data_IF_771262295912
#
_entry.id   IF_771262295912
#
_cell.length_a   1.000
_cell.length_b   1.000
_cell.length_c   1.000
_cell.angle_alpha   90.00
_cell.angle_beta   90.00
_cell.angle_gamma   90.00
#
_symmetry.space_group_name_H-M   'P 1'
#
loop_
_entity.id
_entity.type
_entity.pdbx_description
1 polymer ?
#
# COMPACT_ATOMS: atom_id res chain seq x y z
N UNK A 1 40.42 12.26 -75.09
CA UNK A 1 39.05 12.31 -75.01
C UNK A 1 38.83 11.21 -74.20
N UNK A 2 39.98 10.20 -73.56
CA UNK A 2 39.74 9.10 -73.02
C UNK A 2 39.47 9.38 -71.19
N UNK A 3 40.13 10.61 -70.88
CA UNK A 3 40.04 11.03 -69.47
C UNK A 3 39.30 11.71 -68.61
N UNK A 4 37.92 12.24 -69.00
CA UNK A 4 37.60 12.64 -68.54
C UNK A 4 36.15 12.16 -68.07
N UNK A 5 36.09 10.66 -68.08
CA UNK A 5 34.89 9.42 -67.66
C UNK A 5 35.39 8.59 -66.51
N UNK A 6 36.48 8.77 -66.49
CA UNK A 6 36.57 7.76 -64.72
C UNK A 6 37.05 9.00 -63.78
N UNK A 7 36.76 10.10 -63.72
CA UNK A 7 36.74 11.21 -62.53
C UNK A 7 35.21 11.27 -62.23
N UNK A 8 33.93 10.60 -63.11
CA UNK A 8 32.60 10.81 -62.62
C UNK A 8 31.94 9.98 -61.78
N UNK A 9 32.75 8.39 -62.50
CA UNK A 9 32.31 6.71 -61.83
C UNK A 9 32.58 6.98 -60.16
N UNK A 10 33.76 7.88 -59.97
CA UNK A 10 34.61 7.50 -58.93
C UNK A 10 33.88 8.43 -57.92
N UNK A 11 33.27 9.51 -58.41
CA UNK A 11 32.51 10.66 -57.70
C UNK A 11 31.03 10.22 -57.41
N UNK A 12 30.73 9.06 -57.59
CA UNK A 12 29.21 8.81 -57.82
C UNK A 12 29.35 7.32 -56.79
N UNK A 13 30.40 6.92 -56.49
CA UNK A 13 30.87 5.68 -55.65
C UNK A 13 31.02 6.00 -54.68
N UNK A 14 31.96 7.43 -54.00
CA UNK A 14 32.32 7.95 -53.20
C UNK A 14 30.84 8.29 -52.67
N UNK A 15 29.75 8.86 -53.18
CA UNK A 15 28.51 9.36 -52.59
C UNK A 15 27.65 8.43 -52.45
N UNK A 16 28.10 7.01 -52.79
CA UNK A 16 26.69 6.16 -52.69
C UNK A 16 27.03 5.22 -51.26
N UNK A 17 28.99 5.62 -51.38
CA UNK A 17 29.01 4.74 -49.80
C UNK A 17 29.34 5.98 -48.57
N UNK A 18 29.22 7.41 -48.44
CA UNK A 18 28.79 7.86 -47.55
C UNK A 18 27.17 7.62 -47.09
N UNK A 19 26.42 7.79 -48.45
CA UNK A 19 25.06 7.85 -48.45
C UNK A 19 24.40 6.37 -47.33
N UNK A 20 25.13 5.48 -48.15
CA UNK A 20 24.97 4.12 -47.18
C UNK A 20 25.45 4.09 -45.61
N UNK A 21 26.34 4.61 -45.35
CA UNK A 21 27.30 4.97 -43.88
C UNK A 21 26.57 5.35 -42.91
N UNK A 22 25.71 6.69 -43.87
CA UNK A 22 24.50 7.48 -42.71
C UNK A 22 23.46 7.24 -42.49
N UNK A 23 23.05 6.15 -43.40
CA UNK A 23 21.47 5.44 -43.15
C UNK A 23 21.90 4.44 -42.28
N UNK A 24 23.21 3.71 -41.95
CA UNK A 24 23.50 2.46 -41.07
C UNK A 24 23.90 3.27 -39.53
N UNK A 25 24.28 4.12 -40.07
CA UNK A 25 24.24 5.13 -38.59
C UNK A 25 23.06 5.66 -38.11
N UNK A 26 22.17 6.02 -38.78
CA UNK A 26 20.70 6.31 -38.04
C UNK A 26 20.02 5.34 -37.89
N UNK A 27 19.91 4.08 -38.41
CA UNK A 27 19.50 2.73 -37.86
C UNK A 27 20.01 2.32 -36.72
N UNK A 28 21.29 2.61 -36.80
CA UNK A 28 21.72 2.11 -35.46
C UNK A 28 21.56 2.92 -33.99
N UNK A 29 21.39 4.64 -34.44
CA UNK A 29 21.29 5.36 -33.57
C UNK A 29 19.92 5.39 -33.17
N UNK A 30 18.45 4.97 -34.40
CA UNK A 30 17.02 4.38 -33.76
C UNK A 30 17.16 3.34 -32.74
N UNK A 31 18.06 2.65 -33.45
CA UNK A 31 17.98 0.84 -32.75
C UNK A 31 18.66 1.16 -30.82
N UNK A 32 19.52 2.34 -31.04
CA UNK A 32 20.26 2.46 -29.43
C UNK A 32 19.24 3.10 -28.73
N UNK A 33 18.09 4.21 -29.22
CA UNK A 33 17.38 4.64 -28.93
C UNK A 33 16.04 3.95 -28.03
N UNK A 34 15.66 3.14 -28.75
CA UNK A 34 14.25 1.89 -29.03
C UNK A 34 14.95 1.14 -27.83
N UNK A 35 16.14 0.58 -27.83
CA UNK A 35 16.60 -0.33 -26.38
C UNK A 35 17.01 0.57 -25.32
N UNK A 36 17.18 1.77 -25.49
CA UNK A 36 17.37 2.69 -24.05
C UNK A 36 15.82 3.14 -23.28
N UNK A 37 14.95 3.26 -24.52
CA UNK A 37 13.68 3.22 -24.24
C UNK A 37 12.98 1.91 -23.49
N UNK A 38 12.98 0.99 -24.18
CA UNK A 38 12.82 -0.44 -23.08
C UNK A 38 13.18 -1.23 -22.22
N UNK A 39 14.45 -0.47 -21.93
CA UNK A 39 15.30 -0.37 -20.54
C UNK A 39 14.66 0.56 -19.67
N UNK A 40 14.21 1.85 -20.65
CA UNK A 40 13.62 2.67 -18.84
C UNK A 40 11.96 2.15 -18.47
N UNK A 41 11.62 1.42 -19.50
CA UNK A 41 10.37 1.22 -19.02
C UNK A 41 10.33 0.00 -18.45
N UNK A 42 10.56 -0.86 -18.64
CA UNK A 42 11.70 -2.29 -17.84
C UNK A 42 11.78 -1.84 -16.56
N UNK A 43 12.54 -1.31 -16.49
CA UNK A 43 12.82 -0.72 -14.83
C UNK A 43 12.07 -0.12 -14.03
N UNK A 44 11.53 0.59 -14.44
CA UNK A 44 10.08 1.40 -13.71
C UNK A 44 8.80 -0.16 -13.32
N UNK A 45 9.14 -0.88 -14.17
CA UNK A 45 8.08 -1.66 -13.90
C UNK A 45 8.31 -3.19 -12.96
N UNK A 46 9.82 -2.91 -12.78
CA UNK A 46 10.91 -3.48 -11.98
C UNK A 46 10.84 -2.95 -10.61
N UNK A 47 10.15 -1.93 -10.23
CA UNK A 47 9.98 -1.11 -8.91
C UNK A 47 9.21 -2.16 -8.40
N UNK A 48 8.07 -2.19 -8.42
CA UNK A 48 6.99 -3.08 -8.01
C UNK A 48 6.57 -3.90 -7.90
N UNK A 49 7.66 -4.67 -7.89
CA UNK A 49 7.93 -6.91 -8.06
C UNK A 49 8.12 -6.87 -6.54
N UNK A 50 6.98 -7.90 -6.44
CA UNK A 50 7.11 -8.70 -4.99
C UNK A 50 6.16 -7.50 -3.97
N UNK A 51 5.75 -6.53 -4.35
CA UNK A 51 5.42 -5.90 -2.74
C UNK A 51 4.04 -6.18 -3.28
N UNK A 52 3.92 -5.86 -1.90
CA UNK A 52 2.25 -5.83 -1.11
C UNK A 52 1.70 -4.56 -0.70
N UNK A 53 0.58 -4.38 -1.59
CA UNK A 53 -0.22 -3.01 -0.80
C UNK A 53 -1.26 -3.52 0.05
N UNK A 54 -1.36 -3.40 1.76
CA UNK A 54 -2.25 -3.80 2.74
C UNK A 54 -3.19 -2.96 2.89
N UNK A 55 -3.18 -1.93 1.66
CA UNK A 55 -4.27 -0.89 2.45
C UNK A 55 -4.63 -0.25 0.97
N UNK A 56 -5.96 -1.00 0.09
CA UNK A 56 -6.17 -0.83 -0.71
C UNK A 56 -7.96 -0.68 -1.32
N UNK A 57 -8.18 0.13 -1.57
CA UNK A 57 -9.61 0.82 -1.64
C UNK A 57 -10.33 0.95 -2.99
N UNK A 58 -11.17 0.19 -3.00
CA UNK A 58 -11.85 -0.13 -4.72
C UNK A 58 -13.10 -0.44 -4.42
N UNK A 59 -13.68 0.19 -6.03
CA UNK A 59 -15.04 -0.68 -5.75
C UNK A 59 -15.65 -2.05 -6.04
N UNK A 60 -16.33 -2.95 -5.68
CA UNK A 60 -17.69 -2.28 -5.18
C UNK A 60 -17.46 -1.50 -3.88
N UNK A 61 -18.19 -0.07 -3.15
CA UNK A 61 -17.85 0.32 -2.22
C UNK A 61 -18.86 1.13 -1.77
N UNK A 62 -19.75 1.35 -0.70
CA UNK A 62 -20.38 2.58 -0.60
C UNK A 62 -20.59 3.95 -1.18
N UNK A 63 -19.01 3.84 -0.81
CA UNK A 63 -18.09 5.52 -1.16
C UNK A 63 -17.78 5.51 -2.91
N UNK A 64 -17.58 6.36 -3.14
CA UNK A 64 -17.03 6.53 -4.65
C UNK A 64 -15.65 6.16 -4.76
N UNK A 65 -15.11 5.39 -5.72
CA UNK A 65 -13.96 5.07 -5.89
C UNK A 65 -13.58 5.03 -7.75
N UNK A 66 -11.96 4.84 -7.65
CA UNK A 66 -11.27 5.25 -8.89
C UNK A 66 -11.19 4.23 -9.73
N UNK A 67 -11.22 2.99 -9.43
CA UNK A 67 -11.04 2.00 -9.89
C UNK A 67 -11.71 0.62 -9.25
N UNK A 68 -11.97 -0.90 -10.03
CA UNK A 68 -12.67 -1.75 -8.98
C UNK A 68 -11.56 -2.73 -8.70
N UNK A 69 -12.08 -3.53 -7.69
CA UNK A 69 -11.35 -4.64 -7.22
C UNK A 69 -10.34 -5.48 -8.34
N UNK A 70 -11.20 -6.01 -9.85
CA UNK A 70 -10.77 -6.83 -10.65
C UNK A 70 -9.52 -6.48 -11.55
N UNK A 71 -10.14 -5.06 -11.73
CA UNK A 71 -9.28 -4.33 -12.56
C UNK A 71 -7.73 -3.79 -11.73
N UNK A 72 -8.34 -3.42 -10.65
CA UNK A 72 -7.17 -3.18 -9.95
C UNK A 72 -5.89 -4.27 -10.02
N UNK A 73 -6.74 -5.59 -9.03
CA UNK A 73 -6.01 -6.69 -9.27
C UNK A 73 -5.29 -7.24 -10.80
N UNK A 74 -5.50 -7.04 -11.71
CA UNK A 74 -5.19 -6.49 -13.01
C UNK A 74 -4.07 -5.88 -13.33
N UNK A 75 -4.23 -4.73 -13.01
CA UNK A 75 -3.12 -3.62 -12.54
C UNK A 75 -1.78 -3.86 -11.72
N UNK A 76 -2.31 -3.98 -10.72
CA UNK A 76 -1.48 -4.94 -9.54
C UNK A 76 -0.65 -6.03 -10.31
N UNK A 77 -0.84 -6.82 -10.97
CA UNK A 77 -0.52 -8.57 -11.16
C UNK A 77 0.69 -7.72 -12.66
N UNK A 78 0.28 -6.69 -13.18
CA UNK A 78 1.02 -6.30 -14.77
C UNK A 78 2.21 -5.67 -14.01
N UNK A 79 2.16 -4.93 -12.94
CA UNK A 79 3.29 -4.23 -12.51
C UNK A 79 3.81 -4.80 -11.52
N UNK A 80 3.59 -6.72 -11.77
CA UNK A 80 4.86 -7.43 -10.96
C UNK A 80 4.26 -7.65 -9.43
N UNK A 81 3.52 -7.04 -8.96
CA UNK A 81 2.82 -6.86 -7.32
C UNK A 81 2.63 -8.06 -7.03
N UNK A 82 3.11 -7.96 -5.30
CA UNK A 82 3.08 -9.48 -5.11
C UNK A 82 1.37 -9.85 -4.59
N UNK A 83 0.71 -8.87 -3.97
CA UNK A 83 -0.74 -8.94 -3.54
C UNK A 83 -1.71 -7.69 -3.22
N UNK A 84 -2.12 -7.71 -2.98
CA UNK A 84 -3.13 -6.33 -2.28
C UNK A 84 -4.42 -7.60 -1.27
N UNK A 85 -4.86 -5.98 -0.23
CA UNK A 85 -5.70 -6.85 1.03
C UNK A 85 -6.69 -5.08 0.31
N UNK A 86 -7.89 -5.47 0.20
CA UNK A 86 -9.04 -5.05 -0.15
C UNK A 86 -9.31 -4.26 0.94
N UNK A 87 -9.53 -3.46 0.78
CA UNK A 87 -10.14 -2.47 2.41
C UNK A 87 -11.21 -1.32 2.14
N UNK A 88 -12.74 -1.96 2.48
CA UNK A 88 -13.84 -1.19 2.36
C UNK A 88 -13.77 -1.11 3.96
N UNK A 89 -14.68 0.26 4.15
CA UNK A 89 -14.92 0.92 5.55
C UNK A 89 -16.40 0.66 6.12
N UNK A 90 -17.22 0.02 5.32
CA UNK A 90 -18.86 -0.36 5.75
C UNK A 90 -18.94 -1.44 5.45
N UNK A 91 -18.07 -2.68 5.50
CA UNK A 91 -18.26 -3.58 4.84
C UNK A 91 -17.24 -4.97 4.84
N UNK A 92 -17.34 -5.94 4.61
CA UNK A 92 -16.40 -7.24 4.98
C UNK A 92 -15.86 -7.57 3.56
N UNK A 93 -14.56 -7.21 2.93
CA UNK A 93 -14.20 -7.51 1.77
C UNK A 93 -13.65 -8.93 1.71
N UNK A 94 -13.57 -9.52 2.28
CA UNK A 94 -13.22 -11.24 2.25
C UNK A 94 -13.77 -11.59 1.03
N UNK A 95 -15.20 -11.57 0.76
CA UNK A 95 -16.47 -12.56 0.07
C UNK A 95 -15.28 -12.07 -1.53
N UNK A 96 -15.49 -10.51 -1.41
CA UNK A 96 -14.84 -9.76 -2.75
C UNK A 96 -13.30 -10.52 -3.01
N UNK A 97 -12.43 -10.55 -2.07
CA UNK A 97 -11.34 -10.93 -2.05
C UNK A 97 -11.53 -12.82 -2.42
N UNK A 98 -11.97 -13.72 -2.58
CA UNK A 98 -12.06 -15.05 -3.30
C UNK A 98 -12.87 -14.36 -4.49
N UNK A 99 -13.76 -13.99 -5.20
CA UNK A 99 -14.03 -14.02 -6.05
C UNK A 99 -13.07 -13.04 -7.01
N UNK A 100 -12.58 -11.90 -6.40
CA UNK A 100 -10.69 -11.37 -7.48
C UNK A 100 -10.00 -12.71 -7.33
N UNK A 101 -9.37 -13.23 -6.56
CA UNK A 101 -8.54 -14.11 -6.79
C UNK A 101 -9.03 -15.58 -8.04
N UNK A 102 -10.44 -15.63 -8.29
CA UNK A 102 -10.59 -16.66 -9.04
C UNK A 102 -10.57 -15.79 -10.13
N UNK A 103 -10.86 -14.84 -10.58
CA UNK A 103 -10.79 -14.07 -11.91
C UNK A 103 -9.56 -13.54 -11.99
N UNK A 104 -8.79 -13.37 -11.29
CA UNK A 104 -7.24 -13.01 -11.50
C UNK A 104 -6.40 -13.95 -10.86
N UNK A 105 -6.34 -14.70 -11.62
CA UNK A 105 -4.93 -16.26 -10.91
C UNK A 105 -3.84 -15.29 -10.87
N UNK A 106 -2.40 -15.68 -10.08
CA UNK A 106 -1.29 -15.50 -9.70
C UNK A 106 -0.62 -13.80 -9.39
N UNK A 107 -2.03 -13.58 -8.32
CA UNK A 107 -1.78 -12.28 -7.33
C UNK A 107 -2.47 -12.61 -6.53
N UNK A 108 -1.89 -12.83 -5.00
CA UNK A 108 -2.08 -12.94 -3.87
C UNK A 108 -3.21 -11.90 -3.43
N UNK A 109 -4.76 -12.26 -3.31
CA UNK A 109 -5.87 -11.23 -2.76
C UNK A 109 -6.14 -11.27 -1.97
N UNK A 110 -6.02 -10.50 -0.17
CA UNK A 110 -6.84 -10.72 0.79
C UNK A 110 -8.02 -9.58 0.72
N UNK A 111 -8.78 -9.71 1.55
CA UNK A 111 -9.79 -9.08 2.58
C UNK A 111 -9.53 -9.01 3.69
N UNK A 112 -10.51 -8.11 4.48
CA UNK A 112 -10.64 -7.91 5.78
C UNK A 112 -12.12 -7.12 6.70
N UNK A 113 -12.27 -6.75 7.77
CA UNK A 113 -13.32 -6.19 7.73
C UNK A 113 -12.98 -4.55 8.69
N UNK A 114 -13.56 -3.24 8.18
CA UNK A 114 -13.56 -2.52 9.51
C UNK A 114 -14.88 -2.27 10.23
N UNK A 115 -14.09 -2.57 12.02
CA UNK A 115 -15.23 -2.41 12.65
C UNK A 115 -15.97 -1.47 12.87
N UNK A 116 -16.80 -0.89 11.97
CA UNK A 116 -17.85 0.38 11.84
C UNK A 116 -18.89 -0.02 11.84
N UNK A 117 -20.22 1.23 12.24
CA UNK A 117 -21.29 0.67 12.57
C UNK A 117 -21.87 -0.06 12.10
N UNK A 118 -21.78 -0.01 10.57
CA UNK A 118 -22.13 -0.76 9.26
C UNK A 118 -22.35 -2.79 9.72
N UNK A 119 -21.08 -2.98 10.26
CA UNK A 119 -21.08 -3.93 11.13
C UNK A 119 -21.22 -4.78 11.71
N UNK A 120 -21.89 -3.38 12.79
CA UNK A 120 -22.15 -3.65 14.45
C UNK A 120 -21.23 -3.06 15.15
N UNK A 121 -20.50 -2.11 14.75
CA UNK A 121 -19.17 -1.89 15.57
C UNK A 121 -18.28 -2.82 15.75
N UNK A 122 -17.49 -2.81 17.12
CA UNK A 122 -16.66 -4.02 17.57
C UNK A 122 -17.67 -4.70 17.59
N UNK A 123 -17.43 -5.67 16.97
CA UNK A 123 -18.27 -6.87 16.53
C UNK A 123 -17.76 -8.32 16.65
N UNK A 124 -17.14 -9.04 17.59
CA UNK A 124 -16.30 -10.14 17.72
C UNK A 124 -17.07 -11.50 16.69
N UNK A 125 -18.37 -11.48 16.21
CA UNK A 125 -19.57 -12.18 15.74
C UNK A 125 -18.97 -12.09 14.00
N UNK A 126 -19.05 -10.33 13.85
CA UNK A 126 -18.39 -10.08 12.56
C UNK A 126 -17.29 -10.75 12.15
N UNK A 127 -16.68 -10.60 12.73
CA UNK A 127 -14.80 -11.04 13.00
C UNK A 127 -14.95 -13.01 12.56
N UNK A 128 -15.88 -13.60 13.72
CA UNK A 128 -15.81 -14.88 13.30
C UNK A 128 -16.39 -15.70 11.94
N UNK A 129 -17.18 -14.67 11.56
CA UNK A 129 -18.07 -14.67 10.65
C UNK A 129 -17.15 -14.57 9.05
N UNK A 130 -16.21 -13.16 9.20
CA UNK A 130 -14.94 -13.08 8.32
C UNK A 130 -14.05 -14.21 7.82
N UNK A 131 -13.56 -15.06 9.29
CA UNK A 131 -12.77 -15.96 9.29
C UNK A 131 -12.97 -17.07 8.66
N UNK A 132 -14.47 -17.54 8.62
CA UNK A 132 -15.16 -18.25 8.15
C UNK A 132 -15.71 -18.25 6.76
N UNK A 133 -14.86 -17.18 6.19
CA UNK A 133 -14.93 -17.12 4.66
C UNK A 133 -14.76 -18.14 3.87
N UNK A 134 -15.21 -18.81 2.76
CA UNK A 134 -14.63 -19.76 2.23
C UNK A 134 -13.62 -19.31 1.32
N UNK A 135 -12.30 -19.72 1.27
CA UNK A 135 -10.88 -19.42 0.94
C UNK A 135 -9.66 -19.28 2.55
N UNK A 136 -10.81 -18.63 3.16
CA UNK A 136 -9.68 -17.98 4.43
C UNK A 136 -8.83 -16.65 4.13
N UNK A 137 -9.64 -15.63 2.74
CA UNK A 137 -8.40 -14.56 2.36
C UNK A 137 -9.00 -13.31 2.82
N UNK A 138 -9.98 -14.26 4.12
CA UNK A 138 -10.23 -12.43 5.42
C UNK A 138 -9.04 -12.69 6.46
N UNK A 139 -8.41 -11.39 6.01
CA UNK A 139 -6.83 -11.46 6.79
C UNK A 139 -6.69 -10.51 7.77
N UNK A 140 -7.41 -9.35 7.66
CA UNK A 140 -7.24 -7.97 8.12
C UNK A 140 -8.57 -7.32 9.23
N UNK A 141 -8.13 -7.82 10.32
CA UNK A 141 -9.04 -6.58 11.64
C UNK A 141 -8.59 -5.24 11.69
N UNK A 142 -9.27 -4.34 10.76
CA UNK A 142 -9.48 -2.78 11.29
C UNK A 142 -10.30 -2.19 12.46
N UNK A 143 -9.94 -1.84 13.66
CA UNK A 143 -10.58 -1.47 14.75
C UNK A 143 -11.25 -0.20 13.91
N UNK A 144 -12.39 0.47 13.96
CA UNK A 144 -13.05 1.45 14.04
C UNK A 144 -12.55 2.79 13.49
N UNK A 145 -12.97 2.89 11.79
CA UNK A 145 -11.94 3.86 11.16
C UNK A 145 -13.03 4.79 11.14
N UNK A 146 -13.97 5.59 10.11
CA UNK A 146 -14.74 6.81 10.21
C UNK A 146 -15.96 6.51 11.23
N UNK A 147 -16.24 5.41 11.88
CA UNK A 147 -17.43 5.54 12.74
C UNK A 147 -16.70 5.50 14.02
N UNK A 148 -14.83 5.23 14.37
CA UNK A 148 -14.21 5.93 15.40
C UNK A 148 -14.47 7.00 16.23
N UNK A 149 -14.69 6.96 17.47
CA UNK A 149 -15.21 8.25 18.44
C UNK A 149 -13.62 9.33 18.24
N UNK A 150 -12.89 8.71 18.43
CA UNK A 150 -11.69 9.71 18.11
C UNK A 150 -11.89 10.39 16.54
N UNK A 151 -11.94 9.88 15.37
CA UNK A 151 -12.37 10.39 13.80
C UNK A 151 -13.65 11.38 14.04
N UNK A 152 -14.86 11.02 14.56
CA UNK A 152 -16.05 11.49 14.77
C UNK A 152 -15.46 12.99 15.68
N UNK A 153 -15.24 12.73 16.35
CA UNK A 153 -14.69 14.14 17.59
C UNK A 153 -13.74 15.10 16.94
N UNK A 154 -12.66 14.32 16.13
CA UNK A 154 -11.59 15.31 15.33
C UNK A 154 -12.40 16.31 14.07
N UNK A 155 -13.66 15.56 13.65
CA UNK A 155 -13.98 16.13 12.28
C UNK A 155 -15.51 16.88 12.84
N UNK A 156 -15.42 17.00 13.91
CA UNK A 156 -16.50 18.11 14.87
C UNK A 156 -17.54 17.56 14.64
N UNK A 157 -18.28 16.46 14.17
CA UNK A 157 -19.34 15.54 13.32
C UNK A 157 -20.49 15.56 15.15
N UNK A 158 -21.58 15.50 15.00
CA UNK A 158 -22.97 15.08 15.56
C UNK A 158 -23.20 13.86 15.12
N UNK A 159 -22.97 13.08 15.60
CA UNK A 159 -23.39 11.22 14.96
C UNK A 159 -23.13 10.09 15.59
N UNK A 160 -23.63 9.21 15.84
CA UNK A 160 -23.14 7.86 16.59
C UNK A 160 -21.81 7.51 15.88
N UNK A 161 -21.12 7.23 17.09
CA UNK A 161 -19.44 7.04 16.73
C UNK A 161 -19.41 5.44 17.25
N UNK A 162 -18.36 4.50 17.67
CA UNK A 162 -17.71 3.62 17.97
C UNK A 162 -16.25 3.87 18.75
N UNK A 163 -16.64 3.18 20.32
CA UNK A 163 -15.41 4.12 21.38
C UNK A 163 -15.42 2.56 21.32
N UNK A 164 -13.50 2.66 21.49
CA UNK A 164 -12.61 1.52 21.98
C UNK A 164 -12.15 1.38 22.97
N UNK A 165 -11.89 2.61 24.02
CA UNK A 165 -11.84 2.50 25.28
C UNK A 165 -12.96 3.64 25.99
N UNK A 166 -12.63 3.12 27.80
CA UNK A 166 -13.56 4.18 28.73
C UNK A 166 -12.18 4.24 29.51
N UNK A 167 -12.12 5.35 30.34
CA UNK A 167 -11.33 5.77 31.11
C UNK A 167 -10.14 5.14 30.91
N UNK A 168 -9.69 4.61 29.97
CA UNK A 168 -8.40 4.48 29.75
C UNK A 168 -7.78 2.51 30.22
N UNK A 169 -9.02 2.06 29.73
CA UNK A 169 -9.17 0.74 29.54
C UNK A 169 -10.05 0.24 28.25
N UNK A 170 -9.64 -0.60 27.77
CA UNK A 170 -10.20 -1.44 26.30
C UNK A 170 -11.95 -2.30 26.75
N UNK A 171 -12.55 -1.37 26.25
CA UNK A 171 -13.69 -2.48 26.23
C UNK A 171 -13.71 -3.73 26.01
N UNK A 172 -14.49 -4.54 26.77
CA UNK A 172 -14.83 -5.70 26.66
C UNK A 172 -14.56 -6.76 25.57
N UNK A 173 -15.66 -5.85 24.21
CA UNK A 173 -15.83 -6.31 22.98
C UNK A 173 -14.68 -6.51 22.17
N UNK A 174 -13.76 -5.11 22.49
CA UNK A 174 -12.57 -5.29 21.87
C UNK A 174 -11.89 -6.17 22.52
N UNK A 175 -11.29 -6.34 23.61
CA UNK A 175 -10.88 -7.94 24.35
C UNK A 175 -11.11 -8.89 23.66
N UNK A 176 -12.29 -9.18 23.06
CA UNK A 176 -12.52 -10.57 22.84
C UNK A 176 -12.32 -10.80 21.07
N UNK A 177 -12.35 -8.99 20.42
CA UNK A 177 -12.04 -9.36 19.05
C UNK A 177 -10.25 -9.81 18.93
N UNK A 178 -9.45 -9.10 19.66
CA UNK A 178 -8.46 -9.11 20.12
C UNK A 178 -7.92 -10.51 20.16
N UNK A 179 -8.53 -11.55 20.75
CA UNK A 179 -8.52 -13.39 21.56
C UNK A 179 -8.83 -13.92 20.31
N UNK A 180 -9.77 -12.99 19.11
CA UNK A 180 -10.04 -13.88 17.96
C UNK A 180 -8.91 -13.44 16.93
N UNK A 181 -8.10 -12.63 16.53
CA UNK A 181 -7.56 -12.23 15.83
C UNK A 181 -5.91 -13.27 16.34
N UNK A 182 -5.46 -13.07 17.83
CA UNK A 182 -4.60 -13.84 18.04
C UNK A 182 -4.78 -15.56 17.51
N UNK A 183 -6.10 -16.24 17.99
CA UNK A 183 -6.50 -17.25 17.82
C UNK A 183 -6.12 -17.58 16.35
N UNK A 184 -6.57 -17.22 14.89
CA UNK A 184 -6.58 -17.59 13.82
C UNK A 184 -5.65 -16.88 13.25
N UNK A 185 -4.76 -15.73 13.88
CA UNK A 185 -3.49 -15.20 13.31
C UNK A 185 -3.97 -14.71 12.08
N UNK A 186 -4.43 -13.60 12.38
CA UNK A 186 -5.23 -12.85 11.53
C UNK A 186 -4.36 -11.36 11.78
N UNK A 187 -4.34 -10.67 11.28
CA UNK A 187 -3.77 -9.14 11.63
C UNK A 187 -4.82 -8.28 12.04
N UNK A 188 -4.03 -7.53 13.43
CA UNK A 188 -4.63 -6.43 13.82
C UNK A 188 -3.90 -4.89 13.31
N UNK A 189 -5.67 -3.83 13.01
CA UNK A 189 -5.23 -2.58 12.68
C UNK A 189 -5.30 -1.72 12.97
N UNK A 190 -5.11 -0.90 13.78
CA UNK A 190 -5.10 0.30 15.17
C UNK A 190 -6.76 1.15 14.41
N UNK A 191 -6.77 0.65 13.19
CA UNK A 191 -8.04 2.04 12.37
C UNK A 191 -8.00 3.24 12.86
N UNK A 192 -8.78 3.90 13.41
CA UNK A 192 -8.86 5.81 13.66
C UNK A 192 -9.18 5.85 14.51
N UNK A 193 -8.38 5.22 15.62
CA UNK A 193 -8.52 5.13 17.13
C UNK A 193 -6.98 6.27 17.48
N UNK A 194 -7.05 6.59 18.39
CA UNK A 194 -6.05 8.10 19.19
C UNK A 194 -4.92 7.18 19.15
N UNK A 195 -3.79 8.29 19.28
CA UNK A 195 -2.46 7.88 20.04
C UNK A 195 -2.40 7.16 20.64
N UNK A 196 -3.35 7.40 22.33
CA UNK A 196 -3.38 6.57 23.54
C UNK A 196 -4.15 5.39 23.18
N UNK A 197 -5.09 5.56 22.47
CA UNK A 197 -5.69 3.91 22.52
C UNK A 197 -5.18 3.23 21.47
N UNK A 198 -4.90 3.67 20.48
CA UNK A 198 -3.59 2.54 19.43
C UNK A 198 -2.68 2.02 20.23
N UNK A 199 -2.05 2.99 21.19
CA UNK A 199 -0.82 2.49 22.40
C UNK A 199 -1.81 1.22 22.82
N UNK A 200 -2.81 1.40 23.42
CA UNK A 200 -3.09 0.59 24.12
C UNK A 200 -3.90 -1.06 23.67
N UNK A 201 -4.11 -0.68 22.44
CA UNK A 201 -4.58 -1.57 21.46
C UNK A 201 -3.71 -2.52 21.39
N UNK A 202 -2.32 -1.89 20.85
CA UNK A 202 -1.23 -2.65 20.36
C UNK A 202 -0.79 -3.24 22.24
N UNK A 203 -0.86 -2.49 22.90
CA UNK A 203 0.08 -3.28 24.15
C UNK A 203 -1.12 -4.76 24.57
N UNK A 204 -2.06 -4.54 24.96
CA UNK A 204 -2.74 -5.88 24.56
C UNK A 204 -3.09 -6.83 23.92
N UNK A 205 -2.95 -6.64 22.74
CA UNK A 205 -2.72 -7.40 21.29
C UNK A 205 -1.04 -8.45 21.43
N UNK A 206 -0.14 -7.51 21.86
CA UNK A 206 1.10 -7.91 22.51
C UNK A 206 1.10 -8.96 23.24
N UNK A 207 -0.16 -8.64 24.41
CA UNK A 207 0.05 -9.37 25.39
C UNK A 207 -1.13 -10.67 25.36
N UNK A 208 -1.84 -10.71 24.61
CA UNK A 208 -2.70 -11.89 24.27
C UNK A 208 -1.95 -12.60 22.99
N UNK A 209 -0.57 -12.64 22.96
CA UNK A 209 0.15 -13.11 21.78
C UNK A 209 -0.19 -12.94 20.13
N UNK A 210 -1.52 -11.65 19.91
CA UNK A 210 -1.57 -11.39 18.38
C UNK A 210 0.38 -11.32 17.96
N UNK A 211 0.46 -11.74 16.64
CA UNK A 211 1.98 -12.22 16.09
C UNK A 211 1.43 -11.21 14.74
N UNK A 212 0.62 -10.17 14.42
CA UNK A 212 0.59 -9.37 13.05
C UNK A 212 -0.13 -8.00 13.90
N UNK A 213 0.31 -7.08 14.07
CA UNK A 213 -0.27 -5.98 14.41
C UNK A 213 0.48 -4.78 13.94
N UNK A 214 -0.47 -3.67 13.20
CA UNK A 214 -0.08 -2.59 12.22
C UNK A 214 -0.88 -1.33 13.06
N UNK A 215 -0.01 0.10 13.30
CA UNK A 215 -0.50 1.10 13.74
C UNK A 215 -0.87 1.88 12.27
N UNK A 216 -2.04 1.83 12.31
CA UNK A 216 -2.44 2.31 10.81
C UNK A 216 -2.09 3.55 10.31
N UNK A 217 -2.18 4.06 9.53
CA UNK A 217 -1.25 5.46 8.69
C UNK A 217 -1.05 6.50 10.19
N UNK A 218 -0.45 6.28 10.56
CA UNK A 218 -0.09 6.53 12.45
C UNK A 218 0.29 8.44 12.84
N UNK A 219 0.51 8.65 11.09
CA UNK A 219 1.05 9.88 11.30
C UNK A 219 -0.62 10.81 10.42
N UNK A 220 -1.23 10.44 10.22
CA UNK A 220 -2.81 10.94 10.09
C UNK A 220 -2.87 11.91 10.67
N UNK A 221 -3.79 13.32 10.49
CA UNK A 221 -3.92 14.74 11.60
C UNK A 221 -4.91 13.84 12.62
N UNK A 222 -5.52 12.96 12.29
CA UNK A 222 -6.65 12.80 13.47
C UNK A 222 -6.06 11.74 14.59
N UNK A 223 -4.85 10.99 14.07
CA UNK A 223 -4.19 9.99 15.10
C UNK A 223 -3.08 10.85 15.53
N UNK A 224 -2.44 11.48 14.86
CA UNK A 224 -0.94 12.05 14.94
C UNK A 224 -0.09 11.83 16.06
N UNK A 225 -0.02 10.26 15.93
CA UNK A 225 1.36 9.59 16.73
C UNK A 225 2.75 10.43 16.62
N UNK A 226 3.28 10.05 17.96
CA UNK A 226 4.43 11.13 17.98
C UNK A 226 5.60 10.32 17.93
N UNK A 227 6.66 10.12 17.36
CA UNK A 227 7.95 9.86 17.15
C UNK A 227 8.15 8.77 17.94
N UNK A 228 8.13 9.15 19.25
CA UNK A 228 8.11 8.25 20.68
C UNK A 228 6.99 7.22 20.92
N UNK A 229 5.73 7.68 20.62
CA UNK A 229 4.63 6.83 20.65
C UNK A 229 4.94 5.70 19.29
N UNK A 230 5.31 6.40 18.44
CA UNK A 230 5.52 4.84 17.45
C UNK A 230 6.47 4.21 17.33
N UNK A 231 7.71 4.84 18.27
CA UNK A 231 8.96 3.67 18.70
C UNK A 231 8.45 2.78 19.87
N UNK A 232 7.61 3.44 20.86
CA UNK A 232 7.20 2.15 21.87
C UNK A 232 5.83 0.94 21.29
N UNK A 233 5.01 1.48 20.42
CA UNK A 233 4.19 0.52 19.74
C UNK A 233 5.02 -0.38 18.69
N UNK A 234 6.09 0.03 17.98
CA UNK A 234 7.34 -0.56 17.66
C UNK A 234 7.77 -1.66 18.65
N UNK A 235 8.09 -0.92 19.83
CA UNK A 235 8.80 -1.80 21.08
C UNK A 235 7.65 -3.30 21.51
N UNK A 236 6.81 -3.11 21.02
CA UNK A 236 5.58 -4.34 21.76
C UNK A 236 5.08 -4.51 20.25
N UNK A 237 6.25 -4.95 19.26
CA UNK A 237 5.79 -5.60 18.36
C UNK A 237 5.26 -5.43 17.05
N UNK A 238 4.37 -3.96 16.99
CA UNK A 238 3.65 -3.50 15.86
C UNK A 238 4.81 -2.76 14.61
N UNK A 239 3.99 -3.24 13.92
CA UNK A 239 4.36 -2.34 12.30
C UNK A 239 4.10 -0.72 12.45
N UNK A 240 4.64 0.04 11.77
CA UNK A 240 4.07 1.26 11.90
C UNK A 240 3.89 1.61 10.40
N UNK A 241 2.42 1.69 9.76
CA UNK A 241 2.07 2.13 8.61
C UNK A 241 2.64 3.88 8.07
N UNK A 242 3.04 4.40 6.92
CA UNK A 242 3.34 5.25 6.25
C UNK A 242 2.08 4.81 4.78
N UNK A 243 1.35 5.86 4.22
CA UNK A 243 0.64 5.66 3.38
C UNK A 243 0.48 7.24 2.79
N UNK A 244 0.45 6.48 1.36
CA UNK A 244 0.75 7.59 0.02
C UNK A 244 -0.31 8.46 0.12
N UNK A 245 -1.32 8.01 0.52
CA UNK A 245 -2.72 8.62 0.31
C UNK A 245 -2.66 10.08 1.35
N UNK A 246 -2.03 9.99 2.51
CA UNK A 246 -1.96 11.28 3.54
C UNK A 246 -0.79 12.06 3.09
N UNK A 247 -0.12 11.97 2.09
CA UNK A 247 1.00 13.31 1.42
C UNK A 247 0.11 14.20 0.35
N UNK A 248 -1.07 13.66 -0.18
CA UNK A 248 -1.56 14.27 -1.07
C UNK A 248 -2.94 14.67 -0.79
N UNK A 249 -3.14 15.77 -1.72
CA UNK A 249 -4.06 17.08 -1.39
C UNK A 249 -3.72 18.13 -0.76
N UNK A 250 -4.85 19.20 -0.93
CA UNK A 250 -3.96 20.57 -0.19
C UNK A 250 -4.65 20.64 1.02
N UNK A 251 -4.76 19.59 1.74
CA UNK A 251 -5.08 18.84 3.54
C UNK A 251 -3.83 18.27 3.88
N UNK A 252 -3.43 18.14 3.24
CA UNK A 252 -1.44 17.26 3.96
C UNK A 252 -1.16 17.86 4.91
N UNK A 253 -0.99 16.79 5.84
CA UNK A 253 -0.67 17.83 7.23
C UNK A 253 0.80 17.48 7.23
N UNK A 254 1.41 15.95 6.70
CA UNK A 254 2.20 15.64 7.09
C UNK A 254 2.90 15.30 5.21
N UNK A 255 4.01 15.42 5.22
CA UNK A 255 5.28 15.62 3.94
C UNK A 255 6.04 14.30 4.11
N UNK A 256 6.60 13.96 2.61
CA UNK A 256 7.36 12.55 2.64
C UNK A 256 8.75 12.74 3.35
N UNK A 257 9.29 14.32 3.60
CA UNK A 257 10.16 14.27 4.68
C UNK A 257 9.80 14.44 5.91
N UNK A 258 8.28 14.14 6.52
CA UNK A 258 8.09 13.76 8.02
C UNK A 258 8.36 12.31 8.02
N UNK A 259 7.67 11.80 6.73
CA UNK A 259 7.67 10.12 6.73
C UNK A 259 9.04 9.54 6.99
N UNK A 260 9.91 10.00 5.74
CA UNK A 260 11.36 9.81 5.99
C UNK A 260 12.19 9.89 7.42
N UNK A 261 11.94 11.36 8.29
CA UNK A 261 12.53 11.43 9.47
C UNK A 261 11.88 10.44 10.63
N UNK A 262 10.54 10.15 10.39
CA UNK A 262 9.83 9.14 10.92
C UNK A 262 10.64 7.82 11.16
N UNK A 263 10.51 7.44 9.79
CA UNK A 263 10.97 5.78 9.38
C UNK A 263 12.60 5.64 9.63
N UNK A 264 13.17 6.26 9.06
CA UNK A 264 15.23 6.82 10.45
C UNK A 264 14.68 6.26 12.10
N UNK A 265 13.88 6.96 12.45
CA UNK A 265 13.37 7.07 14.07
C UNK A 265 13.06 6.10 14.49
N UNK A 266 11.88 5.24 14.00
CA UNK A 266 11.14 4.11 14.30
C UNK A 266 12.40 3.16 13.43
N UNK A 267 12.99 2.78 12.77
CA UNK A 267 13.29 1.77 11.73
C UNK A 267 12.86 0.87 11.18
N UNK A 268 13.59 1.17 9.40
CA UNK A 268 12.64 0.36 8.82
C UNK A 268 12.06 -1.30 8.41
N UNK A 269 12.91 -1.85 9.71
CA UNK A 269 12.61 -2.95 10.42
C UNK A 269 10.97 -3.31 11.02
N UNK A 270 10.38 -1.99 11.40
CA UNK A 270 9.12 -2.19 12.31
C UNK A 270 8.33 -1.02 11.04
N UNK A 271 8.50 -1.04 9.67
CA UNK A 271 7.41 0.13 9.29
C UNK A 271 7.05 -0.58 7.87
N UNK A 272 6.09 -0.09 7.76
CA UNK A 272 5.16 -0.61 6.28
C UNK A 272 4.61 0.64 5.16
N UNK A 273 4.92 0.59 4.32
CA UNK A 273 4.65 1.63 2.82
C UNK A 273 3.46 0.94 2.00
N UNK A 274 2.25 1.67 2.31
CA UNK A 274 1.34 1.42 1.89
C UNK A 274 0.40 2.61 0.71
N UNK A 275 -0.47 2.14 0.14
CA UNK A 275 -0.90 3.42 -0.42
C UNK A 275 -2.11 4.15 0.16
N UNK A 276 -2.85 3.80 0.71
CA UNK A 276 -4.18 4.07 0.80
C UNK A 276 -5.07 4.76 -0.17
N UNK A 277 -4.77 4.21 -1.37
CA UNK A 277 -5.38 5.35 -2.37
C UNK A 277 -6.92 4.37 -2.90
N UNK A 278 -7.36 4.55 -4.09
CA UNK A 278 -8.66 4.12 -4.11
C UNK A 278 -9.89 5.54 -4.47
N UNK A 279 -9.44 6.96 -3.78
CA UNK A 279 -9.65 7.73 -3.68
C UNK A 279 -10.20 8.58 -5.22
N UNK A 280 -11.38 8.90 -6.14
CA UNK A 280 -11.35 9.87 -6.90
C UNK A 280 -10.64 10.52 -7.33
N UNK A 281 -9.73 10.73 -8.40
CA UNK A 281 -8.42 12.29 -9.01
C UNK A 281 -7.59 12.14 -8.42
N UNK A 282 -6.88 11.29 -7.17
CA UNK A 282 -5.67 10.54 -6.95
C UNK A 282 -5.13 9.52 -8.17
N UNK A 283 -3.62 9.32 -7.89
CA UNK A 283 -3.19 7.71 -8.29
C UNK A 283 -3.97 6.83 -8.34
N UNK A 284 -3.74 6.42 -9.78
CA UNK A 284 -3.88 4.71 -8.72
C UNK A 284 -2.55 3.91 -8.71
N UNK A 285 -3.16 2.61 -7.18
CA UNK A 285 -2.46 2.39 -6.65
C UNK A 285 -1.18 2.00 -6.88
N UNK A 286 -0.59 1.58 -7.89
CA UNK A 286 0.67 1.21 -8.43
C UNK A 286 1.39 2.29 -8.68
N UNK A 287 0.85 3.17 -9.50
CA UNK A 287 1.42 4.50 -10.04
C UNK A 287 1.53 5.38 -8.53
N UNK A 288 0.95 5.32 -7.52
CA UNK A 288 1.00 5.83 -5.97
C UNK A 288 2.28 5.20 -5.60
N UNK A 289 2.28 4.12 -5.62
CA UNK A 289 3.42 3.25 -4.72
C UNK A 289 4.73 3.76 -5.50
N UNK A 290 4.52 3.88 -6.79
CA UNK A 290 6.13 4.15 -7.80
C UNK A 290 6.08 5.50 -7.52
N UNK A 291 4.97 6.58 -7.12
CA UNK A 291 5.66 7.72 -6.84
C UNK A 291 6.03 7.56 -5.52
N UNK A 292 5.74 7.29 -4.81
CA UNK A 292 5.65 7.27 -2.92
C UNK A 292 7.44 6.89 -2.88
N UNK A 293 7.18 5.64 -3.41
CA UNK A 293 9.26 5.27 -3.60
C UNK A 293 9.78 5.98 -4.01
N UNK A 294 10.04 6.78 -5.19
CA UNK A 294 10.95 7.56 -5.86
C UNK A 294 10.95 8.65 -4.69
N UNK A 295 9.55 9.16 -4.20
CA UNK A 295 9.99 10.23 -3.15
C UNK A 295 10.65 10.07 -2.35
N UNK A 296 10.64 8.93 -1.84
CA UNK A 296 11.27 8.33 -0.46
C UNK A 296 13.07 8.19 -0.62
N UNK A 297 13.07 7.76 -1.52
CA UNK A 297 14.61 7.66 -1.99
C UNK A 297 15.20 9.08 -2.27
N UNK A 298 14.10 10.09 -2.54
CA UNK A 298 14.68 11.21 -3.10
C UNK A 298 15.00 12.10 -1.21
N UNK A 299 14.59 11.89 -0.30
CA UNK A 299 14.93 11.98 1.02
C UNK A 299 15.74 11.19 1.65
N UNK A 300 16.51 10.33 1.04
CA UNK A 300 17.51 8.99 1.06
C UNK A 300 17.31 8.31 1.93
N UNK A 301 15.99 7.58 1.88
CA UNK A 301 15.50 5.97 2.25
C UNK A 301 15.88 5.46 1.02
N UNK A 302 16.81 4.32 1.63
CA UNK A 302 17.17 3.37 0.62
C UNK A 302 16.38 2.41 -0.40
N UNK A 303 16.85 1.96 -1.64
CA UNK A 303 16.40 0.94 -1.85
C UNK A 303 15.71 -0.61 -0.89
N UNK A 304 16.87 -1.01 -0.37
CA UNK A 304 16.77 -1.92 0.50
C UNK A 304 15.73 -1.69 1.34
N UNK A 305 15.96 -0.74 2.26
CA UNK A 305 14.63 -0.37 2.97
C UNK A 305 13.08 -0.15 2.25
N UNK A 306 13.26 0.49 1.66
CA UNK A 306 11.53 0.40 0.47
C UNK A 306 11.42 -0.88 0.38
N UNK A 307 11.97 -2.18 -0.14
CA UNK A 307 11.82 -3.34 -0.17
C UNK A 307 11.56 -3.88 0.85
N UNK A 308 12.47 -3.78 2.39
CA UNK A 308 12.07 -4.79 3.34
C UNK A 308 10.33 -3.88 3.78
N UNK A 309 10.33 -2.27 3.96
CA UNK A 309 9.05 -1.41 4.11
C UNK A 309 7.66 -2.61 3.44
N UNK A 310 8.12 -2.63 2.20
CA UNK A 310 6.89 -2.69 1.05
C UNK A 310 6.90 -4.02 0.27
N UNK A 311 7.60 -5.13 0.93
CA UNK A 311 7.63 -6.39 0.14
C UNK A 311 7.66 -7.54 1.15
N UNK A 312 9.23 -7.71 2.66
CA UNK A 312 8.83 -8.50 3.68
C UNK A 312 7.91 -7.93 4.84
N UNK A 313 8.34 -6.70 5.51
CA UNK A 313 7.41 -6.12 6.10
C UNK A 313 5.69 -6.67 6.11
N UNK A 314 5.49 -6.46 4.72
CA UNK A 314 3.62 -6.68 4.94
C UNK A 314 3.39 -8.06 4.66
N UNK A 315 4.04 -8.54 3.98
CA UNK A 315 4.14 -9.92 3.30
C UNK A 315 4.23 -10.80 5.52
N UNK A 316 4.86 -10.29 6.38
CA UNK A 316 5.09 -10.89 7.54
C UNK A 316 3.94 -10.02 8.12
N UNK A 317 3.29 -9.17 8.24
CA UNK A 317 2.15 -8.91 8.75
C UNK A 317 1.04 -9.49 8.72
N UNK A 318 0.76 -10.07 7.62
CA UNK A 318 -0.36 -10.93 7.03
C UNK A 318 0.13 -12.61 7.04
N UNK A 319 1.00 -12.95 7.73
CA UNK A 319 1.16 -14.35 7.92
C UNK A 319 1.68 -14.83 6.96
N UNK A 320 2.46 -14.36 5.76
CA UNK A 320 2.90 -15.11 4.53
C UNK A 320 4.55 -15.62 4.45
N UNK A 321 4.74 -16.70 4.10
CA UNK A 321 6.00 -17.01 4.32
C UNK A 321 6.77 -16.58 3.31
#
# INVERSE_FOLDING_TARGET
>A
AENRRDWATADEEDRMHSKSLRLLIERFISILLAFSLCAFTARAQSDLSGVIDIHAHTDPDSMPRSIDAIDLARLAKQRGMRGLVLKNHYESTAALAYVVRKEVPGIEIFGGIDLNLTVGGVNPAAVERMVLMKGGWGKVVWMPTFDNENQVRYDKQSRPFVSVSKGGHLLPEVLQVIDIVAKHQLTLETGHSSAEDGLLIVHEAHQRGVQHIVVTHAMSPQIAMTIPQMQQAARDGAYIEFVYSGTLGPNAKVGIPDFAKAIRAVGPNSCILSSDLGQPGNPLHPDGLALFFAALRKEGISQSDIDLMSKTNPAKALGLQ
#
